data_IF_613244486703
#
_entry.id   IF_613244486703
#
_cell.length_a   1.000
_cell.length_b   1.000
_cell.length_c   1.000
_cell.angle_alpha   90.00
_cell.angle_beta   90.00
_cell.angle_gamma   90.00
#
_symmetry.space_group_name_H-M   'P 1'
#
loop_
_entity.id
_entity.type
_entity.pdbx_description
1 polymer ?
#
# COMPACT_ATOMS: atom_id res chain seq x y z
N UNK A 1 1.43 -52.34 -27.63
CA UNK A 1 1.42 -52.57 -26.05
C UNK A 1 3.17 -51.96 -26.27
N UNK A 2 2.94 -50.32 -25.92
CA UNK A 2 4.36 -49.58 -25.09
C UNK A 2 4.03 -48.36 -24.73
N UNK A 3 3.66 -48.69 -23.47
CA UNK A 3 3.52 -47.74 -22.01
C UNK A 3 4.94 -47.50 -21.41
N UNK A 4 4.89 -46.45 -20.48
CA UNK A 4 6.33 -45.87 -19.86
C UNK A 4 6.93 -45.60 -20.67
N UNK A 5 7.76 -43.84 -20.26
CA UNK A 5 8.36 -43.31 -19.41
C UNK A 5 8.34 -41.33 -19.29
N UNK A 6 7.10 -41.08 -18.58
CA UNK A 6 7.37 -39.53 -18.44
C UNK A 6 6.78 -39.52 -16.54
N UNK A 7 7.72 -39.75 -16.15
CA UNK A 7 7.79 -39.65 -14.51
C UNK A 7 9.30 -38.49 -14.44
N UNK A 8 9.10 -37.63 -13.39
CA UNK A 8 10.09 -36.79 -12.50
C UNK A 8 11.00 -35.56 -13.67
N UNK A 9 9.73 -34.94 -13.94
CA UNK A 9 10.49 -33.00 -13.53
C UNK A 9 8.60 -31.83 -12.75
N UNK A 10 9.00 -32.64 -11.81
CA UNK A 10 8.24 -31.68 -10.75
C UNK A 10 8.95 -31.63 -9.33
N UNK A 11 9.70 -32.05 -9.29
CA UNK A 11 10.06 -32.05 -7.75
C UNK A 11 11.25 -31.04 -7.20
N UNK A 12 11.93 -29.92 -7.92
CA UNK A 12 12.72 -28.94 -7.38
C UNK A 12 12.13 -27.61 -7.59
N UNK A 13 11.21 -27.01 -7.49
CA UNK A 13 10.54 -25.84 -7.59
C UNK A 13 9.46 -26.05 -5.95
N UNK A 14 9.70 -26.55 -5.60
CA UNK A 14 8.96 -26.75 -4.06
C UNK A 14 9.89 -26.62 -2.59
N UNK A 15 11.28 -26.94 -2.79
CA UNK A 15 12.28 -26.94 -1.75
C UNK A 15 12.52 -24.80 -1.23
N UNK A 16 11.96 -24.16 -1.65
CA UNK A 16 12.68 -22.62 -1.87
C UNK A 16 11.63 -21.94 -0.79
N UNK A 17 10.34 -22.58 -0.31
CA UNK A 17 9.85 -21.95 0.70
C UNK A 17 9.44 -22.99 2.14
N UNK A 18 10.38 -23.84 2.29
CA UNK A 18 10.28 -24.60 3.28
C UNK A 18 11.43 -24.18 4.42
N UNK A 19 12.33 -23.36 4.14
CA UNK A 19 13.27 -22.65 4.34
C UNK A 19 13.85 -21.75 5.18
N UNK A 20 12.14 -21.49 5.84
CA UNK A 20 12.55 -20.07 6.47
C UNK A 20 11.42 -20.02 8.25
N UNK A 21 11.52 -21.15 8.10
CA UNK A 21 9.78 -21.01 9.31
C UNK A 21 10.30 -21.46 10.56
N UNK A 22 11.71 -21.28 10.93
CA UNK A 22 12.51 -21.54 12.18
C UNK A 22 12.56 -19.82 12.56
N UNK A 23 12.77 -19.29 11.52
CA UNK A 23 13.04 -17.51 12.31
C UNK A 23 12.17 -16.39 12.70
N UNK A 24 10.57 -16.94 11.78
CA UNK A 24 9.81 -15.89 12.03
C UNK A 24 9.63 -15.83 13.76
N UNK A 25 9.85 -16.92 14.51
CA UNK A 25 9.66 -17.06 16.26
C UNK A 25 10.48 -15.96 16.52
N UNK A 26 11.75 -15.57 15.83
CA UNK A 26 12.66 -14.84 16.21
C UNK A 26 12.30 -13.19 16.11
N UNK A 27 11.29 -12.64 15.35
CA UNK A 27 11.17 -11.28 14.93
C UNK A 27 10.99 -11.01 16.13
N UNK A 28 12.00 -9.50 16.39
CA UNK A 28 12.23 -8.82 18.10
C UNK A 28 10.97 -8.58 17.96
N UNK A 29 10.25 -7.65 16.72
CA UNK A 29 8.88 -6.58 16.98
C UNK A 29 7.77 -7.84 17.49
N UNK A 30 7.55 -8.82 16.76
CA UNK A 30 6.16 -9.86 17.24
C UNK A 30 6.48 -9.90 18.83
N UNK A 31 7.67 -10.15 19.21
CA UNK A 31 8.06 -10.85 20.54
C UNK A 31 7.47 -9.34 21.13
N UNK A 32 8.21 -8.14 20.92
CA UNK A 32 7.78 -7.12 21.65
C UNK A 32 6.24 -6.30 21.60
N UNK A 33 5.71 -6.95 20.82
CA UNK A 33 3.94 -6.94 20.54
C UNK A 33 3.24 -6.62 21.93
N UNK A 34 3.32 -7.64 22.70
CA UNK A 34 2.97 -7.71 24.13
C UNK A 34 2.91 -6.35 24.77
N UNK A 35 4.15 -5.62 25.30
CA UNK A 35 4.70 -4.98 25.69
C UNK A 35 4.09 -3.67 24.89
N UNK A 36 3.76 -3.15 23.64
CA UNK A 36 3.27 -2.21 22.72
C UNK A 36 2.21 -2.37 23.38
N UNK A 37 1.27 -3.33 23.15
CA UNK A 37 -0.26 -3.60 23.55
C UNK A 37 -0.54 -3.48 25.19
N UNK A 38 0.53 -3.67 26.39
CA UNK A 38 0.06 -2.93 27.55
C UNK A 38 0.48 -1.09 27.80
N UNK A 39 1.04 -0.75 26.74
CA UNK A 39 1.54 0.49 26.90
C UNK A 39 0.51 1.51 26.51
N UNK A 40 -0.02 0.42 24.89
CA UNK A 40 -1.39 1.47 24.55
C UNK A 40 -2.63 1.33 25.66
N UNK A 41 -2.58 0.50 26.21
CA UNK A 41 -4.19 -0.12 26.63
C UNK A 41 -3.93 0.95 28.26
N UNK A 42 -2.68 0.72 28.54
CA UNK A 42 -2.76 1.59 29.48
C UNK A 42 -2.55 3.40 29.93
N UNK A 43 -3.08 3.87 28.44
CA UNK A 43 -3.37 4.93 28.12
C UNK A 43 -4.28 5.29 27.40
N UNK A 44 -5.50 4.38 27.94
CA UNK A 44 -6.99 4.64 26.98
C UNK A 44 -6.93 4.03 25.71
N UNK A 45 -6.22 3.47 24.84
CA UNK A 45 -6.33 2.72 23.65
C UNK A 45 -7.27 1.35 23.76
N UNK A 46 -7.59 0.96 22.91
CA UNK A 46 -8.59 -0.12 22.79
C UNK A 46 -7.69 -1.17 21.76
N UNK A 47 -7.16 -2.43 22.01
CA UNK A 47 -7.50 -3.61 21.13
C UNK A 47 -7.95 -4.81 20.82
N UNK A 48 -8.59 -5.21 20.47
CA UNK A 48 -9.53 -6.43 20.13
C UNK A 48 -8.65 -8.01 20.09
N UNK A 49 -8.70 -8.47 21.92
CA UNK A 49 -8.00 -9.30 22.18
C UNK A 49 -8.19 -10.40 21.49
N UNK A 50 -8.11 -10.77 20.35
CA UNK A 50 -8.21 -11.66 19.14
C UNK A 50 -6.81 -11.05 18.11
N UNK A 51 -7.10 -9.58 18.28
CA UNK A 51 -5.82 -9.34 17.70
C UNK A 51 -4.15 -9.56 17.95
N UNK A 52 -3.55 -10.05 16.92
CA UNK A 52 -1.90 -10.09 17.06
C UNK A 52 -0.87 -9.57 16.08
N UNK A 53 0.55 -9.99 15.73
CA UNK A 53 1.12 -9.86 14.94
C UNK A 53 1.57 -10.83 14.67
N UNK A 54 1.91 -10.87 13.04
CA UNK A 54 1.85 -12.22 12.66
C UNK A 54 2.46 -12.12 10.93
N UNK A 55 2.90 -13.04 10.36
CA UNK A 55 2.95 -12.84 8.89
C UNK A 55 1.69 -13.42 8.40
N UNK A 56 1.64 -12.94 7.19
CA UNK A 56 0.59 -13.33 5.86
C UNK A 56 1.22 -14.51 4.84
N UNK A 57 0.26 -14.85 4.25
CA UNK A 57 1.04 -15.70 3.23
C UNK A 57 2.01 -15.22 2.37
N UNK A 58 2.16 -14.06 2.33
CA UNK A 58 3.30 -13.33 1.59
C UNK A 58 4.62 -13.03 2.13
N UNK A 59 4.54 -13.78 3.46
CA UNK A 59 5.75 -13.39 4.47
C UNK A 59 5.67 -12.28 4.61
N UNK A 60 4.65 -11.08 4.73
CA UNK A 60 5.02 -9.77 4.96
C UNK A 60 4.26 -9.45 6.55
N UNK A 61 5.29 -8.80 7.62
CA UNK A 61 4.42 -8.86 8.47
C UNK A 61 3.29 -7.56 8.99
N UNK A 62 2.15 -7.79 9.86
CA UNK A 62 1.45 -7.44 10.01
C UNK A 62 0.15 -7.64 11.23
N UNK A 63 -1.00 -7.13 11.31
CA UNK A 63 -2.19 -8.12 12.11
C UNK A 63 -2.75 -8.92 11.64
N UNK A 64 -2.64 -9.82 12.26
CA UNK A 64 -3.57 -11.23 12.53
C UNK A 64 -4.62 -11.53 13.33
N UNK A 65 -5.46 -11.62 12.81
CA UNK A 65 -6.53 -12.50 13.89
C UNK A 65 -5.69 -13.70 14.91
N UNK A 66 -6.23 -14.01 15.87
CA UNK A 66 -6.57 -15.38 16.55
C UNK A 66 -7.67 -15.98 16.58
N UNK A 67 -8.49 -15.48 16.43
CA UNK A 67 -10.03 -16.40 16.47
C UNK A 67 -10.88 -15.54 15.22
N UNK A 68 -11.63 -15.60 15.13
CA UNK A 68 -13.44 -15.26 14.50
C UNK A 68 -13.64 -14.08 14.79
N UNK A 69 -13.49 -12.82 14.26
CA UNK A 69 -13.86 -11.63 14.52
C UNK A 69 -14.96 -11.47 13.39
N UNK A 70 -16.54 -11.21 14.19
CA UNK A 70 -17.87 -10.77 13.46
C UNK A 70 -17.49 -9.28 12.84
N UNK A 71 -17.93 -9.04 12.11
CA UNK A 71 -18.42 -7.82 11.28
C UNK A 71 -19.18 -6.86 12.76
N UNK A 72 -19.14 -5.08 12.23
CA UNK A 72 -19.02 -4.36 13.18
C UNK A 72 -18.37 -4.88 14.79
N UNK A 73 -17.56 -5.39 14.86
CA UNK A 73 -16.79 -5.40 15.80
C UNK A 73 -15.53 -4.32 15.96
N UNK A 74 -15.77 -3.91 17.08
CA UNK A 74 -14.54 -2.90 17.28
C UNK A 74 -13.27 -3.18 17.24
N UNK A 75 -12.47 -3.31 16.91
CA UNK A 75 -10.90 -3.98 16.65
C UNK A 75 -10.04 -3.06 17.41
N UNK A 76 -9.93 -1.81 16.70
CA UNK A 76 -8.73 -1.13 17.33
C UNK A 76 -9.65 0.64 17.76
N UNK A 77 -9.50 1.39 18.88
CA UNK A 77 -9.74 2.92 19.55
C UNK A 77 -8.78 3.11 19.98
N UNK A 78 -8.14 4.14 19.09
CA UNK A 78 -6.91 5.24 19.49
C UNK A 78 -7.96 6.61 19.80
N UNK A 79 -7.61 6.91 21.09
CA UNK A 79 -8.37 7.85 21.47
C UNK A 79 -6.83 9.23 20.66
N UNK A 80 -7.39 10.50 20.88
CA UNK A 80 -6.54 11.30 20.53
C UNK A 80 -5.51 12.03 21.26
N UNK A 81 -5.33 11.71 22.52
CA UNK A 81 -4.09 11.75 23.56
C UNK A 81 -3.37 10.50 22.89
N UNK A 82 -3.43 9.78 22.16
CA UNK A 82 -2.28 8.96 21.63
C UNK A 82 -2.52 9.14 20.50
N UNK A 83 -2.56 10.35 19.82
CA UNK A 83 -2.49 10.72 18.15
C UNK A 83 -1.31 11.52 18.72
N UNK A 84 0.26 11.23 18.19
CA UNK A 84 0.97 11.95 17.86
C UNK A 84 0.71 13.03 16.66
N UNK A 85 0.66 14.27 16.96
CA UNK A 85 0.53 15.61 16.23
C UNK A 85 1.05 16.55 16.60
N UNK A 86 0.90 17.75 15.99
CA UNK A 86 0.85 18.96 16.46
C UNK A 86 -0.94 19.24 16.91
N UNK A 87 -0.99 20.04 18.03
CA UNK A 87 -2.38 19.90 18.61
C UNK A 87 -2.90 21.94 18.40
N UNK A 88 -1.64 22.54 18.14
CA UNK A 88 -1.92 24.04 17.74
C UNK A 88 -1.57 24.03 16.38
N UNK A 89 -1.06 23.15 15.61
CA UNK A 89 -0.82 23.51 13.69
C UNK A 89 -2.05 23.33 13.78
N UNK A 90 -2.71 24.19 12.02
CA UNK A 90 -3.75 23.61 11.55
C UNK A 90 -2.97 21.90 11.32
N UNK A 91 -4.45 21.73 10.81
CA UNK A 91 -4.50 19.93 10.62
C UNK A 91 -3.57 19.74 9.44
N UNK A 92 -3.21 20.44 8.41
CA UNK A 92 -2.45 19.97 7.57
C UNK A 92 -1.36 20.52 7.29
N UNK A 93 -0.60 20.93 8.45
CA UNK A 93 1.35 21.12 8.45
C UNK A 93 1.74 20.34 8.99
N UNK A 94 1.59 19.58 8.00
CA UNK A 94 2.62 17.95 8.32
C UNK A 94 4.21 18.44 8.84
N UNK A 95 5.03 19.79 8.56
CA UNK A 95 6.40 19.98 8.83
C UNK A 95 5.83 20.40 10.41
N UNK A 96 4.77 20.61 11.04
CA UNK A 96 4.32 20.88 12.76
C UNK A 96 4.64 19.55 13.40
N UNK A 97 3.29 18.70 12.70
CA UNK A 97 3.49 16.87 12.72
C UNK A 97 4.72 15.80 12.84
N UNK A 98 5.99 16.66 11.81
CA UNK A 98 7.58 15.89 12.06
C UNK A 98 7.93 16.62 13.08
N UNK A 99 8.00 17.79 13.81
CA UNK A 99 8.66 18.87 14.35
C UNK A 99 8.01 17.86 15.92
N UNK A 100 6.77 17.83 15.99
CA UNK A 100 6.39 16.82 16.79
C UNK A 100 7.20 15.64 17.75
N UNK A 101 7.21 14.53 16.61
CA UNK A 101 7.78 13.48 16.23
C UNK A 101 9.16 13.61 16.97
N UNK A 102 9.83 14.76 16.14
CA UNK A 102 11.39 15.13 16.16
C UNK A 102 11.63 15.68 17.99
N UNK A 103 10.73 16.32 18.44
CA UNK A 103 10.28 16.78 19.75
C UNK A 103 10.93 15.09 20.97
N UNK A 104 9.55 14.21 20.38
CA UNK A 104 9.42 13.22 21.42
C UNK A 104 10.59 12.19 20.83
N UNK A 105 11.20 12.34 19.91
CA UNK A 105 12.69 11.24 19.79
C UNK A 105 13.76 11.81 21.13
N UNK A 106 13.89 13.01 20.84
CA UNK A 106 14.67 13.89 21.27
C UNK A 106 14.72 13.64 23.25
N UNK A 107 13.71 13.57 23.56
CA UNK A 107 12.82 13.07 25.07
C UNK A 107 13.70 11.93 25.87
N UNK A 108 13.40 10.87 24.28
CA UNK A 108 13.86 9.81 24.76
C UNK A 108 12.95 9.24 25.58
N UNK A 109 13.86 8.29 26.39
CA UNK A 109 13.39 7.43 27.44
C UNK A 109 12.04 7.77 28.10
N UNK A 110 12.12 9.19 28.80
CA UNK A 110 11.16 9.76 29.49
C UNK A 110 9.99 9.96 28.39
N UNK A 111 9.91 10.15 27.13
CA UNK A 111 8.73 10.50 26.30
C UNK A 111 7.46 9.20 26.32
N UNK A 112 6.37 9.59 26.47
CA UNK A 112 5.21 9.05 26.93
C UNK A 112 5.11 8.09 25.35
N UNK A 113 6.06 8.54 24.56
CA UNK A 113 5.50 7.90 22.98
C UNK A 113 6.76 6.84 22.97
N UNK A 114 8.10 6.63 23.83
CA UNK A 114 9.52 6.01 23.97
C UNK A 114 8.73 4.31 23.49
N UNK A 115 8.03 3.61 24.06
CA UNK A 115 7.45 2.38 23.95
C UNK A 115 6.71 2.22 22.65
N UNK A 116 6.33 3.16 21.75
CA UNK A 116 5.78 3.38 20.16
C UNK A 116 7.39 3.31 19.10
N UNK A 117 8.00 3.64 19.82
CA UNK A 117 9.31 4.08 19.19
C UNK A 117 10.19 3.29 18.84
N UNK A 118 10.25 2.35 19.87
CA UNK A 118 10.90 1.41 20.32
C UNK A 118 10.53 0.09 19.49
N UNK A 119 9.17 0.40 18.80
CA UNK A 119 8.44 -1.10 18.01
C UNK A 119 8.28 -0.66 16.22
N UNK A 120 8.99 0.82 16.22
CA UNK A 120 9.14 1.33 14.96
C UNK A 120 10.30 0.59 14.52
N UNK A 121 10.16 0.45 13.12
CA UNK A 121 11.32 -0.07 11.69
C UNK A 121 11.09 0.94 10.75
N UNK A 122 10.65 1.98 10.55
CA UNK A 122 10.32 3.07 9.29
C UNK A 122 11.78 3.61 8.72
N UNK A 123 12.80 3.26 9.46
CA UNK A 123 14.22 3.57 9.01
C UNK A 123 14.56 2.18 8.01
N UNK A 124 14.48 0.94 8.61
CA UNK A 124 14.41 0.26 7.59
C UNK A 124 13.66 0.13 6.51
N UNK A 125 12.09 0.90 6.09
CA UNK A 125 11.59 0.39 4.94
C UNK A 125 12.48 0.92 3.69
N UNK A 126 12.10 0.72 2.58
CA UNK A 126 13.30 0.65 1.73
C UNK A 126 12.73 2.01 0.77
N UNK A 127 12.02 2.98 0.89
CA UNK A 127 11.16 3.55 0.37
C UNK A 127 12.01 4.93 -1.18
N UNK A 128 11.76 4.95 -2.15
CA UNK A 128 12.38 5.81 -2.86
C UNK A 128 13.32 6.94 -2.41
N UNK A 129 12.54 7.59 -1.40
CA UNK A 129 13.46 9.02 -1.01
C UNK A 129 14.41 8.63 -0.20
N UNK A 130 14.86 7.27 -0.45
CA UNK A 130 16.58 6.56 0.31
C UNK A 130 17.71 6.28 -0.71
N UNK A 131 16.84 6.04 -1.84
CA UNK A 131 17.79 5.80 -2.88
C UNK A 131 18.95 6.91 -2.82
N UNK A 132 19.80 6.39 -3.63
CA UNK A 132 21.13 7.09 -4.17
C UNK A 132 20.06 7.67 -5.86
N UNK A 133 20.45 8.88 -6.29
CA UNK A 133 19.97 9.87 -6.75
C UNK A 133 20.24 9.42 -8.33
N UNK A 134 21.48 8.91 -8.04
CA UNK A 134 21.90 8.55 -9.57
C UNK A 134 22.52 7.18 -9.44
N UNK A 135 22.08 6.36 -8.60
CA UNK A 135 21.93 4.96 -8.30
C UNK A 135 21.18 4.16 -9.47
N UNK A 136 21.20 2.92 -9.96
CA UNK A 136 20.89 1.90 -10.41
C UNK A 136 19.69 2.46 -10.83
N UNK A 137 19.07 1.81 -9.33
CA UNK A 137 17.36 1.71 -9.23
C UNK A 137 16.57 2.64 -9.68
N UNK A 138 16.94 4.36 -9.57
CA UNK A 138 16.38 5.72 -10.37
C UNK A 138 16.37 5.51 -11.59
N UNK A 139 17.34 4.93 -12.81
CA UNK A 139 17.64 4.36 -13.53
C UNK A 139 16.92 3.64 -14.34
N UNK A 140 16.50 2.36 -13.35
CA UNK A 140 15.54 1.63 -14.02
C UNK A 140 13.99 1.87 -14.32
N UNK A 141 13.96 2.79 -13.55
CA UNK A 141 12.56 3.75 -13.34
C UNK A 141 12.48 4.91 -14.50
N UNK A 142 13.30 5.28 -15.53
CA UNK A 142 13.88 6.25 -16.53
C UNK A 142 12.63 5.89 -17.83
N UNK A 143 11.88 6.99 -17.93
CA UNK A 143 10.96 7.30 -18.49
C UNK A 143 9.51 6.42 -18.19
N UNK A 144 9.53 6.00 -16.33
CA UNK A 144 8.05 5.28 -16.04
C UNK A 144 7.70 6.05 -14.99
N UNK A 145 6.29 6.72 -14.58
CA UNK A 145 6.03 7.23 -13.50
C UNK A 145 6.45 6.41 -12.81
N UNK A 146 6.85 6.79 -11.39
CA UNK A 146 7.04 8.28 -10.84
C UNK A 146 8.43 9.13 -11.09
N UNK A 147 9.07 8.39 -12.13
CA UNK A 147 10.69 9.29 -12.88
C UNK A 147 10.59 10.74 -13.02
N UNK A 148 11.77 11.02 -11.69
CA UNK A 148 12.36 11.96 -11.15
C UNK A 148 11.26 13.11 -9.84
N UNK A 149 10.54 11.58 -9.60
CA UNK A 149 9.61 11.86 -8.28
C UNK A 149 10.16 11.02 -7.28
N UNK A 150 10.62 10.31 -7.33
CA UNK A 150 11.65 9.59 -6.03
C UNK A 150 12.11 9.59 -4.80
N UNK A 151 12.64 11.28 -5.23
CA UNK A 151 12.89 11.95 -4.18
C UNK A 151 12.04 13.42 -3.76
N UNK A 152 10.70 12.79 -4.02
CA UNK A 152 9.69 14.59 -3.83
C UNK A 152 9.36 14.74 -2.63
N UNK A 153 9.23 13.34 -1.65
CA UNK A 153 9.40 13.47 0.11
C UNK A 153 9.99 14.57 0.94
N UNK A 154 11.40 14.31 0.47
CA UNK A 154 12.29 14.47 0.70
C UNK A 154 12.91 15.69 0.84
N UNK A 155 12.96 15.77 -0.35
CA UNK A 155 13.05 17.13 -1.25
C UNK A 155 11.75 18.38 -0.97
N UNK A 156 11.40 18.24 -0.72
CA UNK A 156 9.34 18.56 -0.15
C UNK A 156 10.08 19.27 1.45
N UNK A 157 10.56 18.26 2.35
CA UNK A 157 11.02 17.95 3.86
C UNK A 157 11.79 19.27 3.87
N UNK A 158 12.83 19.21 3.29
CA UNK A 158 14.29 19.20 3.20
C UNK A 158 13.16 21.17 2.82
N UNK A 159 12.79 21.20 1.47
CA UNK A 159 12.51 22.82 0.86
C UNK A 159 11.85 23.45 1.93
N UNK A 160 10.87 22.83 2.05
CA UNK A 160 9.62 23.58 2.69
C UNK A 160 9.77 23.27 4.19
N UNK A 161 10.21 22.61 5.09
CA UNK A 161 10.06 22.61 6.51
C UNK A 161 11.56 22.86 6.91
N UNK A 162 12.80 22.69 6.39
CA UNK A 162 13.59 22.96 6.97
C UNK A 162 15.20 23.65 6.11
N UNK A 163 14.35 24.70 4.93
CA UNK A 163 15.12 25.38 4.74
C UNK A 163 16.07 25.20 3.61
N UNK A 164 16.11 23.97 3.29
CA UNK A 164 17.27 23.46 2.25
C UNK A 164 18.39 22.91 3.34
N UNK A 165 18.43 22.76 4.44
CA UNK A 165 18.87 22.11 4.90
C UNK A 165 19.00 20.11 5.10
N UNK A 166 20.66 19.43 4.93
CA UNK A 166 20.75 18.38 5.24
C UNK A 166 19.85 18.03 6.62
N UNK A 167 19.53 16.88 6.71
CA UNK A 167 18.64 16.33 7.70
C UNK A 167 19.95 15.48 9.00
N UNK A 168 19.55 15.91 10.30
CA UNK A 168 20.52 15.08 11.07
C UNK A 168 19.68 13.24 11.40
N UNK A 169 20.35 12.84 12.04
CA UNK A 169 19.84 11.10 12.74
C UNK A 169 18.63 11.13 12.55
N UNK A 170 18.43 12.16 14.01
CA UNK A 170 17.32 12.25 14.22
C UNK A 170 15.71 12.90 13.57
N UNK A 171 16.31 13.77 13.18
CA UNK A 171 15.43 14.20 11.94
C UNK A 171 15.02 13.73 10.83
N UNK A 172 15.94 12.74 10.38
CA UNK A 172 15.64 11.59 9.35
C UNK A 172 14.83 10.46 9.63
N UNK A 173 15.33 10.17 10.93
CA UNK A 173 14.20 9.25 11.55
C UNK A 173 12.85 9.43 11.69
N UNK A 174 12.45 10.78 11.81
CA UNK A 174 11.39 11.70 12.29
C UNK A 174 10.33 11.26 10.83
N UNK A 175 11.11 12.49 9.97
CA UNK A 175 10.90 11.96 8.96
C UNK A 175 10.35 10.73 7.91
N UNK A 176 10.71 10.00 8.23
CA UNK A 176 10.74 8.61 7.70
C UNK A 176 9.54 8.06 8.31
N UNK A 177 9.07 7.85 9.80
CA UNK A 177 8.43 7.70 10.58
C UNK A 177 7.19 8.31 10.70
N UNK A 178 7.10 9.23 10.22
CA UNK A 178 6.00 10.30 9.42
C UNK A 178 5.26 9.94 7.96
N UNK A 179 6.48 9.70 6.93
CA UNK A 179 6.31 9.41 5.64
C UNK A 179 5.42 7.97 5.73
N UNK A 180 6.04 6.96 6.24
CA UNK A 180 5.91 5.88 5.80
C UNK A 180 4.65 4.63 7.00
N UNK A 181 3.95 6.10 7.96
CA UNK A 181 3.05 5.77 9.10
C UNK A 181 1.87 6.45 9.34
N UNK A 182 2.55 7.91 9.02
CA UNK A 182 1.03 8.75 9.12
C UNK A 182 -0.23 8.61 8.61
N UNK A 183 -1.45 8.54 9.45
CA UNK A 183 -2.41 8.97 8.68
C UNK A 183 -2.89 10.55 8.54
N UNK A 184 -4.21 10.80 8.28
CA UNK A 184 -4.47 12.55 7.73
C UNK A 184 -4.80 12.88 9.38
N UNK A 185 -4.73 12.12 10.17
CA UNK A 185 -4.27 13.08 11.86
C UNK A 185 -2.64 12.82 12.43
N UNK A 186 -1.85 12.26 11.82
CA UNK A 186 -0.82 11.78 11.86
C UNK A 186 0.00 11.21 12.52
N UNK A 187 1.15 10.80 13.76
CA UNK A 187 1.05 8.94 13.73
C UNK A 187 -0.25 8.45 14.61
N UNK A 188 -0.68 7.37 14.46
CA UNK A 188 -1.49 6.67 14.73
C UNK A 188 -1.36 5.06 15.52
N UNK A 189 -0.14 5.11 16.88
CA UNK A 189 0.04 3.70 17.25
C UNK A 189 -1.41 2.83 16.90
N UNK A 190 -0.62 1.50 16.81
CA UNK A 190 -1.66 0.30 16.70
C UNK A 190 -1.85 -0.03 15.09
N UNK A 191 -2.66 1.28 14.93
CA UNK A 191 -3.39 1.18 13.72
C UNK A 191 -2.53 1.06 12.51
N UNK A 192 -1.59 1.58 12.19
CA UNK A 192 0.08 1.93 11.53
C UNK A 192 0.72 0.37 11.65
N UNK A 193 0.14 -0.50 11.76
CA UNK A 193 0.66 -2.11 11.81
C UNK A 193 -0.09 -2.60 11.03
N UNK A 194 -1.57 -2.35 10.71
CA UNK A 194 -2.31 -2.66 9.27
C UNK A 194 -1.86 -2.68 8.23
N UNK A 195 -1.47 -3.84 7.39
CA UNK A 195 -1.24 -4.03 5.94
C UNK A 195 -1.81 -3.05 4.65
N UNK A 196 -1.21 -2.33 4.04
CA UNK A 196 -2.48 -2.21 2.71
C UNK A 196 -2.71 -3.25 1.76
N UNK A 197 -4.29 -3.10 1.44
CA UNK A 197 -4.76 -4.43 0.46
C UNK A 197 -5.81 -4.09 -0.20
N UNK A 198 -5.57 -3.72 -1.69
CA UNK A 198 -7.21 -2.44 -2.51
C UNK A 198 -8.21 -3.77 -2.46
N UNK A 199 -7.83 -5.18 -2.37
CA UNK A 199 -8.79 -5.75 -2.97
C UNK A 199 -9.06 -7.04 -1.36
N UNK A 200 -8.45 -6.96 -0.51
CA UNK A 200 -8.89 -7.84 0.69
C UNK A 200 -8.93 -6.44 2.20
N UNK A 201 -9.87 -5.40 1.64
CA UNK A 201 -9.75 -4.62 2.93
C UNK A 201 -11.04 -4.96 3.56
N UNK A 202 -10.75 -5.36 4.93
CA UNK A 202 -11.68 -5.66 5.82
C UNK A 202 -11.85 -5.18 7.51
N UNK A 203 -11.50 -3.65 6.95
CA UNK A 203 -11.88 -2.41 8.33
C UNK A 203 -12.89 -1.39 7.55
N UNK A 204 -13.39 -0.60 8.23
CA UNK A 204 -13.81 0.40 8.47
C UNK A 204 -13.09 1.53 9.33
N UNK A 205 -12.66 2.70 9.08
CA UNK A 205 -12.56 4.14 9.89
C UNK A 205 -13.46 4.74 10.16
N UNK A 206 -13.45 5.25 11.65
CA UNK A 206 -14.33 5.89 11.61
C UNK A 206 -14.04 7.09 13.17
N UNK A 207 -13.87 8.23 12.80
CA UNK A 207 -13.79 9.51 13.87
C UNK A 207 -14.78 8.93 15.30
N UNK A 208 -14.24 9.47 16.37
CA UNK A 208 -14.91 9.76 17.78
C UNK A 208 -15.00 11.05 17.71
N UNK A 209 -16.43 11.50 18.56
CA UNK A 209 -16.09 13.08 18.78
C UNK A 209 -15.19 13.45 19.47
N UNK A 210 -14.43 12.98 20.17
CA UNK A 210 -13.23 13.76 20.34
C UNK A 210 -11.57 13.50 19.71
N UNK A 211 -11.69 13.56 18.36
CA UNK A 211 -10.77 13.45 17.46
C UNK A 211 -9.73 11.98 17.29
N UNK A 212 -10.19 11.03 18.23
CA UNK A 212 -9.98 9.69 17.80
C UNK A 212 -10.27 9.03 17.21
N UNK A 213 -9.57 7.30 16.83
CA UNK A 213 -9.46 6.87 15.42
C UNK A 213 -10.15 5.57 15.91
N UNK A 214 -11.01 5.06 15.53
CA UNK A 214 -11.77 3.96 15.57
C UNK A 214 -11.50 2.95 14.45
N UNK A 215 -11.24 1.57 14.58
CA UNK A 215 -10.87 0.65 13.01
C UNK A 215 -12.02 -0.22 13.52
N UNK A 216 -12.98 -0.61 12.99
CA UNK A 216 -14.39 -1.40 13.06
C UNK A 216 -13.99 -2.59 11.98
N UNK A 217 -14.33 -3.58 11.98
CA UNK A 217 -14.61 -5.18 11.13
C UNK A 217 -15.54 -4.60 10.33
N UNK A 218 -15.60 -4.64 9.39
CA UNK A 218 -16.45 -4.50 7.99
C UNK A 218 -16.93 -5.37 7.91
N UNK A 219 -16.80 -6.87 7.78
CA UNK A 219 -16.99 -8.27 7.52
C UNK A 219 -16.22 -9.12 8.21
N UNK A 220 -17.20 -10.42 8.74
CA UNK A 220 -16.68 -11.13 9.48
C UNK A 220 -14.70 -11.40 8.78
N UNK A 221 -14.16 -11.51 9.98
CA UNK A 221 -12.68 -11.56 9.56
C UNK A 221 -12.43 -13.48 10.15
N UNK A 222 -12.03 -14.45 9.55
CA UNK A 222 -11.46 -16.15 10.22
C UNK A 222 -10.87 -15.50 11.21
N UNK A 223 -10.41 -16.90 11.51
CA UNK A 223 -9.84 -16.85 12.60
C UNK A 223 -8.60 -17.04 12.16
N UNK A 224 -6.88 -17.01 12.87
CA UNK A 224 -5.45 -16.94 11.87
C UNK A 224 -5.79 -15.69 10.54
N UNK A 225 -6.31 -14.93 9.91
CA UNK A 225 -6.69 -14.29 8.99
C UNK A 225 -5.92 -13.02 9.27
N UNK A 226 -5.46 -12.26 8.24
CA UNK A 226 -4.52 -10.35 7.89
C UNK A 226 -5.60 -9.91 8.14
N UNK A 227 -5.12 -8.95 9.03
CA UNK A 227 -6.42 -7.40 9.24
C UNK A 227 -5.96 -6.63 7.58
N UNK A 228 -6.44 -6.14 7.12
CA UNK A 228 -6.06 -4.98 5.67
C UNK A 228 -7.08 -4.29 6.08
N UNK A 229 -6.32 -2.79 5.86
CA UNK A 229 -6.90 -1.44 5.50
C UNK A 229 -6.36 -1.30 4.31
N UNK A 230 -6.49 -0.07 3.92
CA UNK A 230 -6.37 0.47 2.15
C UNK A 230 -6.05 1.70 2.42
N UNK A 231 -4.64 2.23 2.24
CA UNK A 231 -4.18 3.82 2.09
C UNK A 231 -5.01 4.83 0.69
N UNK A 232 -5.10 3.90 0.11
CA UNK A 232 -6.13 4.56 -1.01
C UNK A 232 -7.51 4.31 -0.93
N UNK A 233 -8.09 4.85 0.29
CA UNK A 233 -9.19 4.72 0.66
C UNK A 233 -10.15 6.02 0.36
N UNK A 234 -9.38 6.82 -0.29
CA UNK A 234 -9.86 8.23 -0.58
C UNK A 234 -9.43 7.90 -1.93
N UNK A 235 -9.25 7.42 -2.95
CA UNK A 235 -9.33 7.12 -4.15
C UNK A 235 -8.15 7.86 -4.75
N UNK A 236 -7.37 8.84 -4.00
CA UNK A 236 -6.17 9.43 -4.17
C UNK A 236 -4.87 9.53 -4.64
N UNK A 237 -4.78 7.86 -3.46
CA UNK A 237 -3.07 7.33 -3.53
C UNK A 237 -3.09 6.29 -4.78
N UNK A 238 -2.30 6.43 -5.34
CA UNK A 238 -2.18 5.38 -6.31
C UNK A 238 -1.11 4.47 -6.16
N UNK A 239 -0.67 3.52 -7.28
CA UNK A 239 0.44 2.72 -6.97
C UNK A 239 1.72 3.18 -6.86
N UNK A 240 1.77 4.09 -7.59
CA UNK A 240 2.58 5.36 -7.55
C UNK A 240 2.95 5.89 -6.03
N UNK A 241 1.71 6.15 -5.90
CA UNK A 241 2.26 7.14 -4.42
C UNK A 241 2.27 6.28 -3.13
N UNK A 242 2.34 5.27 -3.50
CA UNK A 242 2.23 3.58 -2.45
C UNK A 242 3.76 3.41 -2.43
N UNK A 243 4.43 3.07 -3.92
CA UNK A 243 5.25 2.99 -3.94
C UNK A 243 6.60 4.31 -3.89
N UNK A 244 6.40 5.38 -4.12
CA UNK A 244 6.71 6.62 -3.48
C UNK A 244 6.96 6.68 -2.04
N UNK A 245 5.88 6.45 -0.81
CA UNK A 245 5.48 6.73 0.26
C UNK A 245 6.27 5.67 1.09
N UNK A 246 5.64 4.26 0.70
CA UNK A 246 6.00 3.02 1.85
C UNK A 246 7.19 2.18 1.01
N UNK A 247 7.43 2.60 -0.68
CA UNK A 247 8.53 1.55 -0.79
C UNK A 247 7.85 0.10 -1.41
N UNK A 248 7.14 -0.16 -1.85
CA UNK A 248 6.22 -1.22 -2.25
C UNK A 248 5.29 -1.18 -3.01
N UNK A 249 5.13 -2.13 -4.28
CA UNK A 249 4.10 -2.09 -5.30
C UNK A 249 3.13 -3.32 -5.05
N UNK A 250 2.25 -2.83 -4.40
CA UNK A 250 0.63 -3.67 -3.56
C UNK A 250 0.09 -4.69 -5.16
N UNK A 251 0.09 -6.00 -3.81
CA UNK A 251 -0.67 -7.22 -4.97
C UNK A 251 -1.91 -6.38 -5.48
N UNK A 252 -2.42 -7.16 -6.85
CA UNK A 252 -3.54 -6.76 -7.21
C UNK A 252 -4.71 -6.53 -6.54
N UNK A 253 -5.85 -5.98 -6.80
CA UNK A 253 -5.96 -4.73 -7.55
C UNK A 253 -4.94 -3.55 -7.40
N UNK A 254 -4.29 -3.04 -8.35
CA UNK A 254 -3.84 -1.80 -8.05
C UNK A 254 -4.32 -0.79 -8.50
N UNK A 255 -3.69 0.49 -8.26
CA UNK A 255 -4.17 1.61 -8.59
C UNK A 255 -3.96 2.48 -9.14
N UNK A 256 -3.85 2.70 -10.41
CA UNK A 256 -2.83 3.39 -11.31
C UNK A 256 -3.68 4.98 -11.72
N UNK A 257 -2.92 5.83 -11.43
CA UNK A 257 -3.15 7.12 -11.69
C UNK A 257 -2.67 7.56 -12.45
N UNK A 258 -2.71 8.61 -13.51
CA UNK A 258 -1.47 9.15 -14.47
C UNK A 258 -2.16 10.85 -14.40
N UNK A 259 -1.51 11.55 -14.32
CA UNK A 259 -1.40 12.65 -14.27
C UNK A 259 -0.90 13.28 -15.82
N UNK A 260 -2.14 13.76 -16.98
CA UNK A 260 -2.22 14.09 -18.02
C UNK A 260 -2.72 15.28 -17.81
N UNK A 261 -2.01 16.84 -17.86
CA UNK A 261 -3.14 17.68 -17.59
C UNK A 261 -4.28 18.00 -18.21
N UNK A 262 -4.50 17.45 -19.58
CA UNK A 262 -5.59 17.31 -19.70
C UNK A 262 -6.50 16.01 -19.13
N UNK A 263 -6.27 15.71 -18.25
CA UNK A 263 -7.16 14.99 -17.26
C UNK A 263 -7.70 15.97 -15.86
N UNK A 264 -6.63 16.97 -15.74
CA UNK A 264 -7.02 17.84 -15.01
C UNK A 264 -7.86 18.32 -15.32
N UNK A 265 -8.05 18.92 -16.21
CA UNK A 265 -9.20 19.87 -17.10
C UNK A 265 -10.28 18.89 -17.32
N UNK A 266 -10.14 17.73 -17.35
CA UNK A 266 -11.55 16.97 -17.49
C UNK A 266 -12.00 16.66 -16.83
N UNK A 267 -11.57 16.16 -15.85
CA UNK A 267 -12.39 16.46 -14.02
C UNK A 267 -12.52 17.50 -13.57
N UNK A 268 -12.07 18.79 -14.07
CA UNK A 268 -12.55 19.96 -13.61
C UNK A 268 -13.84 20.52 -14.32
N UNK A 269 -13.62 19.71 -15.95
CA UNK A 269 -14.86 20.32 -16.79
C UNK A 269 -16.11 19.31 -16.86
N UNK A 270 -15.72 18.05 -16.49
CA UNK A 270 -17.50 17.06 -15.64
C UNK A 270 -17.14 16.90 -14.61
N UNK A 271 -18.69 17.69 -14.23
CA UNK A 271 -18.86 17.40 -12.51
C UNK A 271 -19.35 15.62 -12.22
N UNK A 272 -19.77 14.88 -13.59
CA UNK A 272 -20.28 13.20 -13.25
C UNK A 272 -18.57 12.63 -13.52
N UNK A 273 -17.55 13.13 -13.17
CA UNK A 273 -16.29 11.96 -13.72
C UNK A 273 -16.29 11.21 -12.56
N UNK A 274 -15.13 10.07 -12.72
CA UNK A 274 -15.34 9.26 -11.30
C UNK A 274 -14.63 9.84 -10.29
N UNK A 275 -13.35 11.01 -10.71
CA UNK A 275 -12.99 11.17 -9.88
C UNK A 275 -13.76 12.25 -8.97
N UNK A 276 -14.88 12.97 -9.44
CA UNK A 276 -15.58 14.06 -8.91
C UNK A 276 -16.70 12.98 -7.61
N UNK A 277 -16.54 11.87 -8.00
CA UNK A 277 -17.20 10.87 -7.50
C UNK A 277 -16.57 10.50 -6.28
N UNK A 278 -15.23 10.60 -6.38
CA UNK A 278 -14.42 10.23 -5.00
C UNK A 278 -14.20 11.06 -4.40
N UNK A 279 -14.10 12.14 -4.84
CA UNK A 279 -13.50 13.30 -4.26
C UNK A 279 -14.56 14.13 -3.72
N UNK A 280 -14.62 13.43 -2.48
CA UNK A 280 -15.71 14.45 -1.12
C UNK A 280 -15.08 15.50 -1.03
N UNK A 281 -15.80 16.36 -1.76
CA UNK A 281 -15.80 18.02 -1.57
C UNK A 281 -15.27 18.53 -0.52
N UNK A 282 -14.17 18.98 -0.41
CA UNK A 282 -13.84 19.19 1.03
C UNK A 282 -14.14 20.32 1.67
N UNK A 283 -15.26 20.91 0.75
CA UNK A 283 -16.14 22.22 1.32
C UNK A 283 -17.39 21.73 1.98
N UNK A 284 -17.86 20.59 2.03
CA UNK A 284 -18.86 20.18 2.65
C UNK A 284 -18.72 19.53 4.18
N UNK A 285 -19.19 20.71 4.90
CA UNK A 285 -19.11 20.18 6.54
C UNK A 285 -19.28 19.20 7.63
N UNK A 286 -19.54 17.80 6.22
CA UNK A 286 -19.37 16.57 5.95
C UNK A 286 -18.71 15.59 5.39
N UNK A 287 -17.48 16.25 4.83
CA UNK A 287 -16.85 15.50 4.03
C UNK A 287 -16.62 14.52 4.65
N UNK A 288 -16.12 14.59 5.52
CA UNK A 288 -15.02 13.52 6.50
C UNK A 288 -15.58 11.93 7.20
N UNK A 289 -16.97 12.13 6.58
CA UNK A 289 -18.09 11.15 6.93
C UNK A 289 -17.27 10.13 5.91
N UNK A 290 -16.78 9.52 6.24
CA UNK A 290 -16.12 8.11 5.19
C UNK A 290 -17.25 6.88 5.39
N UNK A 291 -18.08 6.47 6.56
CA UNK A 291 -19.31 5.89 6.64
C UNK A 291 -19.74 5.22 5.73
N UNK A 292 -20.12 6.27 4.29
CA UNK A 292 -20.51 5.85 3.23
C UNK A 292 -19.39 5.12 2.16
N UNK A 293 -18.25 5.32 2.53
CA UNK A 293 -17.20 4.27 1.96
C UNK A 293 -17.82 3.16 1.88
N UNK A 294 -18.15 2.05 0.91
CA UNK A 294 -17.86 0.66 0.68
C UNK A 294 -17.36 -0.27 0.22
N UNK A 295 -15.66 -0.35 0.72
CA UNK A 295 -14.73 -0.99 -0.10
C UNK A 295 -15.41 -1.92 -0.69
N UNK A 296 -14.88 -2.38 -1.57
CA UNK A 296 -15.29 -4.06 -2.62
C UNK A 296 -16.56 -3.63 -2.88
N UNK A 297 -16.81 -2.57 -3.17
CA UNK A 297 -18.23 -2.40 -3.87
C UNK A 297 -17.71 -2.16 -5.32
N UNK A 298 -18.76 -2.84 -6.01
CA UNK A 298 -19.30 -3.14 -7.42
C UNK A 298 -18.95 -1.47 -7.79
N UNK A 299 -19.44 -0.67 -7.20
CA UNK A 299 -19.42 1.17 -7.37
C UNK A 299 -17.74 1.49 -7.51
N UNK A 300 -16.71 0.72 -7.14
CA UNK A 300 -15.35 1.17 -6.84
C UNK A 300 -14.94 0.45 -7.65
N UNK A 301 -15.33 -0.32 -8.61
CA UNK A 301 -14.24 -1.41 -9.35
C UNK A 301 -13.24 -0.51 -10.22
N UNK A 302 -11.79 -1.40 -9.38
CA UNK A 302 -10.37 -1.31 -9.60
C UNK A 302 -10.14 -0.69 -11.05
N UNK A 303 -9.93 0.65 -10.97
CA UNK A 303 -9.10 1.28 -11.95
C UNK A 303 -7.93 0.80 -12.47
N UNK A 304 -7.94 -0.25 -13.20
CA UNK A 304 -6.87 -0.27 -14.20
C UNK A 304 -7.28 0.19 -15.36
N UNK A 305 -7.28 1.70 -15.52
CA UNK A 305 -7.55 2.11 -16.45
C UNK A 305 -6.46 3.51 -16.91
N UNK A 306 -5.82 3.17 -17.60
CA UNK A 306 -4.65 4.04 -18.47
C UNK A 306 -5.74 5.11 -18.93
N UNK A 307 -5.15 6.72 -18.80
CA UNK A 307 -6.17 7.77 -18.75
C UNK A 307 -6.89 7.72 -20.41
N UNK A 308 -5.79 7.07 -21.76
CA UNK A 308 -6.09 7.17 -22.52
C UNK A 308 -6.81 6.63 -22.91
N UNK A 309 -7.46 5.31 -22.11
CA UNK A 309 -8.79 4.48 -22.47
C UNK A 309 -10.00 5.24 -21.47
N UNK A 310 -9.72 5.91 -20.51
CA UNK A 310 -10.50 6.54 -19.41
C UNK A 310 -11.24 7.87 -20.05
N UNK A 311 -10.20 8.19 -20.69
CA UNK A 311 -10.40 9.53 -21.47
C UNK A 311 -10.86 9.78 -22.84
N UNK A 312 -11.03 8.42 -23.27
CA UNK A 312 -11.31 8.21 -24.52
C UNK A 312 -13.09 7.95 -24.64
N UNK A 313 -13.51 7.46 -23.43
CA UNK A 313 -14.47 7.46 -22.87
C UNK A 313 -15.44 7.33 -21.60
N UNK A 314 -16.26 8.57 -21.16
CA UNK A 314 -16.27 7.88 -19.64
C UNK A 314 -17.78 7.96 -19.68
N UNK A 315 -18.36 6.68 -19.91
CA UNK A 315 -19.79 6.38 -19.80
C UNK A 315 -19.94 5.25 -19.24
N UNK A 316 -21.26 4.76 -18.77
CA UNK A 316 -21.52 3.84 -18.32
C UNK A 316 -21.31 2.44 -18.31
N UNK A 317 -21.18 2.56 -19.71
CA UNK A 317 -21.32 1.27 -20.38
C UNK A 317 -19.82 0.70 -20.05
N UNK A 318 -18.83 1.60 -19.53
CA UNK A 318 -17.40 0.87 -19.05
C UNK A 318 -17.25 -0.05 -17.69
N UNK A 319 -18.26 0.32 -17.06
CA UNK A 319 -19.05 -0.49 -15.71
C UNK A 319 -19.58 -1.70 -16.06
N UNK A 320 -20.65 -1.67 -17.25
CA UNK A 320 -21.24 -3.01 -17.84
C UNK A 320 -20.02 -3.50 -18.52
N UNK A 321 -18.86 -3.65 -19.16
CA UNK A 321 -17.98 -4.52 -19.76
C UNK A 321 -16.98 -5.16 -18.38
N UNK A 322 -16.41 -4.35 -17.51
CA UNK A 322 -15.77 -4.98 -16.35
C UNK A 322 -16.82 -5.65 -15.27
N UNK A 323 -18.33 -4.85 -15.17
CA UNK A 323 -18.84 -5.12 -14.04
C UNK A 323 -20.38 -5.68 -14.57
N UNK A 324 -20.71 -6.88 -15.42
CA UNK A 324 -22.56 -7.29 -15.34
C UNK A 324 -22.11 -8.59 -16.04
N UNK A 325 -20.92 -9.26 -16.23
CA UNK A 325 -20.52 -11.04 -16.01
C UNK A 325 -20.17 -10.75 -14.68
N UNK A 326 -21.33 -11.31 -13.78
CA UNK A 326 -21.26 -11.77 -12.77
C UNK A 326 -20.04 -12.79 -12.21
N UNK A 327 -18.73 -12.64 -12.46
CA UNK A 327 -17.60 -13.30 -12.18
C UNK A 327 -17.76 -13.72 -10.82
N UNK A 328 -17.07 -14.76 -10.25
CA UNK A 328 -16.67 -15.42 -9.11
C UNK A 328 -15.24 -14.58 -8.71
N UNK A 329 -14.68 -15.16 -7.65
CA UNK A 329 -13.12 -14.51 -7.30
C UNK A 329 -12.23 -15.67 -8.22
N UNK A 330 -12.63 -17.05 -8.11
CA UNK A 330 -12.10 -18.01 -8.97
C UNK A 330 -11.83 -17.34 -10.43
N UNK A 331 -13.01 -17.06 -10.80
CA UNK A 331 -12.87 -16.61 -12.32
C UNK A 331 -12.39 -15.48 -12.75
N UNK A 332 -11.90 -14.91 -11.75
CA UNK A 332 -10.83 -13.19 -11.87
C UNK A 332 -9.60 -13.82 -11.58
N UNK A 333 -9.73 -14.91 -10.33
CA UNK A 333 -7.86 -15.39 -10.15
C UNK A 333 -7.29 -16.05 -11.33
N UNK A 334 -8.48 -17.09 -12.56
CA UNK A 334 -8.65 -17.70 -13.83
C UNK A 334 -7.92 -16.96 -14.65
N UNK A 335 -8.48 -15.75 -14.83
CA UNK A 335 -8.05 -14.85 -15.98
C UNK A 335 -7.07 -14.06 -15.69
N UNK A 336 -7.01 -13.36 -14.46
CA UNK A 336 -5.36 -13.21 -13.95
C UNK A 336 -4.82 -13.66 -14.12
N UNK A 337 -4.54 -15.11 -13.80
CA UNK A 337 -3.23 -16.09 -13.70
C UNK A 337 -3.80 -16.55 -15.39
N UNK A 338 -4.04 -16.71 -16.01
CA UNK A 338 -4.04 -16.87 -17.48
C UNK A 338 -3.84 -15.79 -18.50
N UNK A 339 -3.62 -14.75 -18.18
CA UNK A 339 -3.08 -13.18 -18.57
C UNK A 339 -1.65 -13.27 -17.99
N UNK A 340 -0.90 -13.69 -16.51
CA UNK A 340 -0.29 -13.69 -16.01
C UNK A 340 0.53 -14.56 -16.55
N UNK A 341 0.21 -15.91 -16.80
CA UNK A 341 0.99 -17.15 -17.73
C UNK A 341 1.41 -16.95 -19.19
N UNK A 342 0.39 -16.12 -19.93
CA UNK A 342 1.35 -15.67 -21.14
C UNK A 342 2.06 -14.42 -21.23
N UNK A 343 1.86 -13.39 -20.05
CA UNK A 343 3.21 -12.81 -19.68
C UNK A 343 3.87 -13.14 -19.38
N UNK A 344 4.39 -13.80 -18.88
CA UNK A 344 5.45 -14.52 -18.22
C UNK A 344 6.25 -15.03 -18.93
N UNK A 345 6.02 -14.92 -20.68
CA UNK A 345 7.08 -15.64 -21.51
C UNK A 345 7.93 -14.21 -21.99
N UNK A 346 7.89 -13.30 -21.24
CA UNK A 346 8.98 -12.25 -21.93
C UNK A 346 10.43 -12.04 -21.35
N UNK A 347 11.37 -11.16 -21.93
CA UNK A 347 12.22 -11.48 -21.10
C UNK A 347 12.71 -10.82 -19.98
N UNK A 348 11.99 -9.81 -19.44
CA UNK A 348 12.21 -9.12 -18.42
C UNK A 348 12.16 -10.37 -16.72
N UNK A 349 11.09 -11.11 -16.99
CA UNK A 349 11.00 -11.94 -16.32
C UNK A 349 12.00 -12.72 -15.76
N UNK A 350 12.82 -13.12 -16.72
CA UNK A 350 14.36 -13.62 -16.63
C UNK A 350 15.12 -12.92 -15.80
N UNK A 351 15.31 -11.19 -15.56
CA UNK A 351 15.94 -10.64 -14.63
C UNK A 351 15.67 -11.00 -13.76
N UNK A 352 14.85 -11.00 -12.89
CA UNK A 352 14.48 -11.10 -11.72
C UNK A 352 15.04 -12.56 -11.01
N UNK A 353 14.61 -13.74 -11.50
CA UNK A 353 15.31 -14.67 -10.83
C UNK A 353 16.97 -14.76 -10.91
N UNK A 354 17.29 -14.01 -11.88
CA UNK A 354 18.68 -13.90 -12.12
C UNK A 354 19.75 -13.05 -11.19
N UNK A 355 18.31 -11.79 -10.98
CA UNK A 355 19.12 -10.72 -10.07
C UNK A 355 18.90 -11.48 -8.21
N UNK A 356 17.50 -11.69 -8.43
CA UNK A 356 17.23 -12.25 -6.70
C UNK A 356 18.29 -13.60 -6.53
N UNK A 357 18.86 -14.17 -7.51
CA UNK A 357 19.87 -15.23 -7.22
C UNK A 357 21.16 -14.61 -6.72
N UNK A 358 21.53 -13.35 -7.81
CA UNK A 358 22.42 -13.01 -7.62
C UNK A 358 22.85 -12.44 -6.05
N UNK A 359 21.41 -11.92 -5.17
CA UNK A 359 21.38 -10.82 -3.82
C UNK A 359 21.21 -11.76 -2.70
N UNK A 360 20.78 -13.36 -3.17
CA UNK A 360 20.63 -14.76 -2.34
C UNK A 360 22.62 -14.83 -2.39
N UNK A 361 23.02 -14.53 -2.97
CA UNK A 361 24.41 -15.08 -2.98
C UNK A 361 25.25 -14.04 -2.02
N UNK A 362 24.75 -13.55 -2.26
CA UNK A 362 25.68 -12.37 -1.65
C UNK A 362 25.69 -11.94 -0.47
N UNK A 363 23.96 -12.43 0.36
CA UNK A 363 23.61 -12.89 1.51
C UNK A 363 24.20 -13.80 1.93
N UNK A 364 24.08 -15.18 1.81
CA UNK A 364 24.83 -16.25 1.77
C UNK A 364 26.47 -15.78 2.27
N UNK A 365 26.97 -14.57 2.09
CA UNK A 365 28.44 -14.25 2.42
C UNK A 365 28.12 -13.28 3.79
N UNK A 366 26.95 -12.75 4.28
CA UNK A 366 26.72 -11.95 5.20
C UNK A 366 27.16 -10.70 4.46
N UNK A 367 26.82 -10.52 3.56
CA UNK A 367 26.70 -9.12 3.16
C UNK A 367 25.65 -8.91 2.07
N UNK A 368 25.34 -7.28 2.39
CA UNK A 368 23.86 -6.83 2.07
C UNK A 368 24.37 -5.89 0.78
N UNK A 369 23.46 -6.06 0.06
CA UNK A 369 24.31 -4.90 -1.24
C UNK A 369 22.69 -4.21 -1.84
N UNK A 370 22.77 -3.02 -0.98
CA UNK A 370 21.30 -2.47 -0.59
C UNK A 370 21.08 -1.66 -2.24
N UNK A 371 21.84 -1.37 -3.10
CA UNK A 371 21.79 -0.77 -4.44
C UNK A 371 20.90 -1.83 -5.08
N UNK A 372 21.54 -3.10 -5.41
CA UNK A 372 20.93 -4.39 -5.74
C UNK A 372 19.12 -4.26 -5.46
N UNK A 373 18.86 -4.48 -3.99
CA UNK A 373 18.33 -4.68 -4.03
C UNK A 373 17.24 -3.46 -4.25
N UNK A 374 17.79 -2.31 -3.83
CA UNK A 374 17.06 -1.07 -4.41
C UNK A 374 16.35 -1.25 -6.25
N UNK A 375 17.36 -1.79 -6.99
CA UNK A 375 17.23 -1.96 -8.34
C UNK A 375 16.43 -3.74 -8.76
N UNK A 376 16.30 -4.11 -7.58
CA UNK A 376 14.71 -5.05 -7.77
C UNK A 376 13.97 -4.81 -7.48
N UNK A 377 13.69 -3.83 -6.46
CA UNK A 377 11.97 -3.48 -5.89
C UNK A 377 11.82 -2.32 -7.69
N UNK A 378 12.73 -1.11 -8.00
CA UNK A 378 12.24 -0.52 -9.51
C UNK A 378 12.35 -1.32 -9.96
N UNK A 379 12.44 -2.78 -10.48
CA UNK A 379 11.94 -4.03 -11.85
C UNK A 379 10.96 -4.13 -11.74
N UNK A 380 10.71 -4.62 -10.02
CA UNK A 380 9.33 -5.33 -10.01
C UNK A 380 8.38 -4.26 -10.08
N UNK A 381 8.43 -2.88 -10.16
CA UNK A 381 7.39 -1.61 -10.17
C UNK A 381 7.23 -1.58 -11.56
N UNK A 382 8.28 -1.39 -12.68
CA UNK A 382 8.70 -1.35 -13.80
C UNK A 382 7.57 -2.64 -14.44
N UNK A 383 7.80 -4.17 -13.87
CA UNK A 383 7.17 -5.28 -14.64
C UNK A 383 5.71 -5.20 -14.12
N UNK A 384 5.16 -4.37 -13.09
CA UNK A 384 3.54 -4.45 -12.71
C UNK A 384 3.07 -3.38 -13.46
N UNK A 385 3.85 -1.84 -13.62
CA UNK A 385 3.12 -0.80 -14.60
C UNK A 385 3.21 -1.60 -16.16
N UNK A 386 4.65 -2.26 -16.48
CA UNK A 386 4.13 -2.68 -18.22
C UNK A 386 2.72 -3.63 -18.00
N UNK A 387 2.78 -4.92 -16.92
CA UNK A 387 1.27 -5.82 -16.47
C UNK A 387 0.06 -4.28 -16.91
N UNK A 388 -0.07 -3.78 -16.02
CA UNK A 388 -1.47 -3.02 -16.37
C UNK A 388 -0.98 -1.98 -17.97
N UNK A 389 -0.62 -1.90 -18.50
CA UNK A 389 -0.25 -0.84 -19.48
C UNK A 389 -0.90 -2.13 -20.79
N UNK A 390 -0.21 -3.53 -20.62
CA UNK A 390 -0.95 -4.73 -21.44
C UNK A 390 -2.46 -4.99 -20.85
N UNK A 391 -2.62 -4.52 -19.67
CA UNK A 391 -3.80 -5.50 -19.47
C UNK A 391 -5.33 -4.52 -19.87
N UNK A 392 -4.61 -2.74 -20.01
CA UNK A 392 -5.26 -1.90 -20.91
C UNK A 392 -5.28 -1.87 -22.04
N UNK A 393 -4.62 -2.36 -22.38
CA UNK A 393 -4.45 -2.61 -23.88
C UNK A 393 -5.82 -4.03 -24.05
N UNK A 394 -5.63 -4.74 -23.91
CA UNK A 394 -6.16 -5.57 -24.06
C UNK A 394 -7.45 -5.64 -24.01
N UNK A 395 -7.86 -4.84 -22.88
CA UNK A 395 -9.55 -4.59 -22.66
C UNK A 395 -9.49 -3.35 -23.91
N UNK A 396 -8.92 -2.51 -23.98
CA UNK A 396 -9.46 -1.67 -25.33
C UNK A 396 -9.67 -2.33 -26.60
N UNK A 397 -9.01 -3.56 -26.70
CA UNK A 397 -8.99 -4.58 -28.04
C UNK A 397 -9.90 -5.65 -27.93
N UNK A 398 -10.38 -5.80 -26.68
CA UNK A 398 -11.06 -7.02 -26.81
C UNK A 398 -12.78 -6.43 -26.80
N UNK A 399 -12.63 -4.80 -26.13
CA UNK A 399 -14.27 -4.40 -26.30
C UNK A 399 -14.22 -4.39 -28.32
N UNK A 400 -15.07 -4.86 -28.52
CA UNK A 400 -15.54 -4.50 -29.91
C UNK A 400 -16.49 -3.31 -29.68
N UNK A 401 -15.62 -1.94 -29.92
CA UNK A 401 -16.27 -0.90 -30.19
C UNK A 401 -16.87 -0.98 -30.86
N UNK A 402 -18.68 -0.98 -30.49
CA UNK A 402 -19.92 -1.03 -31.27
C UNK A 402 -19.60 0.09 -32.34
N UNK A 403 -20.34 -0.40 -34.02
CA UNK A 403 -20.58 0.09 -34.86
C UNK A 403 -21.89 1.00 -34.05
N UNK A 404 -21.40 2.40 -34.88
CA UNK A 404 -22.89 3.57 -34.20
C UNK A 404 -23.98 2.19 -35.02
N UNK A 405 -24.77 1.90 -34.35
CA UNK A 405 -26.02 1.91 -34.59
C UNK A 405 -26.81 3.28 -34.93
N UNK A 406 -27.04 3.52 -36.13
CA UNK A 406 -27.72 4.45 -36.77
C UNK A 406 -29.26 4.45 -36.39
N UNK A 407 -29.13 3.96 -34.99
CA UNK A 407 -30.99 4.31 -34.26
C UNK A 407 -30.63 4.77 -32.54
N UNK A 408 -30.23 5.89 -32.71
CA UNK A 408 -30.53 7.12 -31.58
C UNK A 408 -31.20 8.26 -32.44
#
# INVERSE_FOLDING_TARGET
>A
MRLLTILSITATCLISHLANADDESNDPLISKFPSLLTWFTSHGGYVDPRITIGYDENHIRGMMTTKEIPAETLLIHTPKTLVLSDDVAPADDQCADIEAVIHELKVGTQSKWHTYFEFDDSTGSRVPSQWDPEGRAVKELEGLPPYGETHRHINWYKGSCRGGKELNEIEWKAFMMFLTRAADLGLVPIYDLMNHHNGKINTKLERDSEGGLRVIALTDISANSPIYNTYARSGWESTVDTFNTYGFVEDYPQLWVWTDDKLVQMTQDNKEHAFQRYRNDVHDEGAYDRSHYVPNSHHYEILVLSPTVGALYPTQGLVEILGNGQRSMEEWQILIKAHHDSIRASHDEAIIPTEKAKLEKVARKGRVDVGKQDAIQAIEFRLAFKQALKLAQSIAENVTFLEDSDEL
#
